data_IF_722420426228
#
_entry.id   IF_722420426228
#
_cell.length_a   1.000
_cell.length_b   1.000
_cell.length_c   1.000
_cell.angle_alpha   90.00
_cell.angle_beta   90.00
_cell.angle_gamma   90.00
#
_symmetry.space_group_name_H-M   'P 1'
#
loop_
_entity.id
_entity.type
_entity.pdbx_description
1 polymer ?
#
# COMPACT_ATOMS: atom_id res chain seq x y z
N UNK A 1 15.60 -16.63 11.05
CA UNK A 1 16.16 -15.71 10.70
C UNK A 1 15.41 -15.13 9.43
N UNK A 2 15.13 -16.39 8.61
CA UNK A 2 14.66 -15.72 7.20
C UNK A 2 13.17 -15.08 7.34
N UNK A 3 12.34 -15.66 8.23
CA UNK A 3 10.95 -15.15 8.12
C UNK A 3 11.03 -13.57 9.06
N UNK A 4 12.13 -13.25 9.60
CA UNK A 4 12.28 -12.07 10.53
C UNK A 4 12.79 -10.80 8.74
N UNK A 5 13.95 -11.18 8.14
CA UNK A 5 14.21 -10.71 7.08
C UNK A 5 12.93 -10.19 6.29
N UNK A 6 12.04 -11.52 5.66
CA UNK A 6 10.97 -11.10 4.38
C UNK A 6 9.86 -10.09 5.79
N UNK A 7 9.72 -10.11 6.71
CA UNK A 7 8.69 -9.29 6.98
C UNK A 7 9.22 -7.57 7.28
N UNK A 8 10.20 -7.39 7.50
CA UNK A 8 11.02 -6.45 7.86
C UNK A 8 11.75 -5.75 6.62
N UNK A 9 12.21 -6.49 5.46
CA UNK A 9 12.45 -5.58 4.14
C UNK A 9 11.41 -5.95 3.11
N UNK A 10 11.72 -4.72 2.05
CA UNK A 10 11.18 -4.86 0.89
C UNK A 10 12.38 -5.59 0.17
N UNK A 11 13.53 -5.28 0.20
CA UNK A 11 14.62 -5.90 -1.10
C UNK A 11 15.24 -6.69 0.01
N UNK A 12 16.15 -8.12 -0.59
CA UNK A 12 16.48 -9.18 0.28
C UNK A 12 17.65 -9.35 -0.93
N UNK A 13 19.45 -8.57 -0.79
CA UNK A 13 19.71 -9.31 -1.45
C UNK A 13 21.22 -10.53 -0.51
N UNK A 14 21.24 -11.72 -1.76
CA UNK A 14 22.27 -12.17 -1.05
C UNK A 14 23.22 -13.10 -2.45
N UNK A 15 24.37 -12.66 -1.93
CA UNK A 15 25.63 -12.92 -2.60
C UNK A 15 26.34 -14.28 -2.39
N UNK A 16 26.89 -14.94 -2.95
CA UNK A 16 28.22 -16.04 -3.09
C UNK A 16 27.24 -17.27 -3.74
N UNK A 17 26.40 -16.99 -4.27
CA UNK A 17 25.19 -17.92 -4.86
C UNK A 17 25.72 -18.74 -6.32
N UNK A 18 25.70 -19.55 -6.79
CA UNK A 18 26.67 -19.77 -8.25
C UNK A 18 25.75 -19.79 -9.85
N UNK A 19 24.35 -18.49 -9.20
CA UNK A 19 23.72 -18.00 -10.02
C UNK A 19 22.91 -17.02 -9.79
N UNK A 20 22.59 -15.97 -10.89
CA UNK A 20 22.16 -15.35 -10.70
C UNK A 20 20.33 -15.60 -10.95
N UNK A 21 19.38 -15.14 -9.70
CA UNK A 21 17.87 -15.30 -9.71
C UNK A 21 17.45 -14.20 -9.08
N UNK A 22 16.40 -13.83 -9.26
CA UNK A 22 15.23 -13.02 -8.73
C UNK A 22 13.95 -13.55 -8.90
N UNK A 23 13.46 -13.44 -7.73
CA UNK A 23 11.86 -13.76 -7.07
C UNK A 23 11.31 -12.03 -6.63
N UNK A 24 9.61 -12.31 -7.09
CA UNK A 24 9.12 -11.47 -6.40
C UNK A 24 8.25 -12.65 -5.62
N UNK A 25 8.60 -12.22 -3.78
CA UNK A 25 7.91 -13.09 -2.89
C UNK A 25 7.03 -12.40 -2.66
N UNK A 26 5.71 -13.18 -3.05
CA UNK A 26 4.33 -12.50 -2.17
C UNK A 26 3.66 -13.22 -1.34
N UNK A 27 3.61 -12.47 -0.45
CA UNK A 27 2.64 -13.16 0.80
C UNK A 27 1.64 -13.10 0.93
N UNK A 28 0.57 -14.12 0.82
CA UNK A 28 -0.97 -14.28 0.98
C UNK A 28 -1.68 -13.90 1.78
N UNK A 29 -1.63 -12.78 2.67
CA UNK A 29 -2.50 -11.89 3.22
C UNK A 29 -1.41 -10.48 3.87
N UNK A 30 -0.63 -10.63 3.47
CA UNK A 30 -0.05 -9.33 3.93
C UNK A 30 0.37 -8.79 3.01
N UNK A 31 0.14 -8.82 1.77
CA UNK A 31 0.24 -7.96 0.44
C UNK A 31 1.28 -7.53 0.35
N UNK A 32 2.49 -8.24 0.91
CA UNK A 32 3.64 -7.80 1.32
C UNK A 32 4.44 -8.05 -0.26
N UNK A 33 5.03 -7.49 -0.88
CA UNK A 33 5.76 -8.05 -1.96
C UNK A 33 7.52 -7.89 -1.97
N UNK A 34 8.25 -8.70 -1.96
CA UNK A 34 9.35 -8.67 -1.24
C UNK A 34 10.47 -9.13 -2.64
N UNK A 35 11.63 -8.07 -3.12
CA UNK A 35 12.45 -8.39 -3.90
C UNK A 35 13.39 -9.09 -3.91
N UNK A 36 13.44 -10.64 -3.83
CA UNK A 36 15.11 -11.06 -3.71
C UNK A 36 15.97 -11.30 -4.79
N UNK A 37 16.64 -10.79 -4.93
CA UNK A 37 17.66 -10.80 -5.36
C UNK A 37 18.91 -11.92 -4.76
N UNK A 38 18.99 -12.75 -5.77
CA UNK A 38 20.63 -13.90 -5.60
C UNK A 38 21.41 -13.33 -6.49
N UNK A 39 23.07 -12.66 -6.56
CA UNK A 39 23.94 -12.50 -7.16
C UNK A 39 24.70 -13.77 -6.92
N UNK A 40 25.30 -14.17 -8.36
CA UNK A 40 26.42 -15.05 -8.67
C UNK A 40 27.85 -14.62 -7.65
N UNK A 41 28.88 -15.78 -7.78
CA UNK A 41 29.82 -15.30 -6.91
C UNK A 41 30.90 -14.71 -8.17
N UNK A 42 31.48 -13.65 -7.69
CA UNK A 42 32.58 -12.80 -8.23
C UNK A 42 33.93 -13.86 -8.38
N UNK A 43 34.12 -15.19 -9.11
CA UNK A 43 34.52 -16.02 -8.99
C UNK A 43 36.64 -15.69 -9.91
N UNK A 44 37.76 -16.30 -10.23
CA UNK A 44 38.64 -16.24 -10.64
C UNK A 44 38.52 -17.09 -11.57
N UNK A 45 37.69 -17.77 -12.27
CA UNK A 45 37.61 -18.56 -13.29
C UNK A 45 36.57 -18.30 -14.29
N UNK A 46 36.65 -18.60 -15.52
CA UNK A 46 35.51 -18.15 -16.99
C UNK A 46 34.12 -18.21 -16.53
N UNK A 47 33.45 -18.31 -15.61
CA UNK A 47 32.10 -18.44 -14.89
C UNK A 47 32.18 -16.76 -14.11
N UNK A 48 32.83 -15.93 -14.25
CA UNK A 48 33.04 -14.98 -12.69
C UNK A 48 31.60 -13.92 -13.79
N UNK A 49 30.89 -13.94 -12.82
CA UNK A 49 29.25 -12.65 -12.94
C UNK A 49 29.77 -11.63 -11.71
N UNK A 50 28.90 -10.45 -11.67
CA UNK A 50 28.63 -9.89 -10.83
C UNK A 50 27.14 -9.15 -11.35
N UNK A 51 26.47 -8.48 -10.49
CA UNK A 51 25.21 -7.84 -10.52
C UNK A 51 25.27 -6.42 -10.30
N UNK A 52 24.41 -5.22 -10.46
CA UNK A 52 24.34 -3.91 -10.31
C UNK A 52 23.06 -3.48 -9.99
N UNK A 53 23.44 -2.96 -8.99
CA UNK A 53 21.73 -2.54 -8.47
C UNK A 53 21.32 -1.51 -9.05
N UNK A 54 20.50 -0.57 -9.46
CA UNK A 54 20.30 0.78 -9.57
C UNK A 54 18.95 0.73 -8.85
N UNK A 55 18.94 1.80 -7.42
CA UNK A 55 17.87 1.95 -7.14
C UNK A 55 17.16 3.81 -7.58
N UNK A 56 16.10 3.55 -8.46
CA UNK A 56 15.69 5.12 -8.78
C UNK A 56 14.61 5.41 -7.86
N UNK A 57 14.83 6.30 -6.92
CA UNK A 57 13.61 6.67 -6.08
C UNK A 57 12.32 7.62 -6.80
N UNK A 58 13.01 8.35 -7.42
CA UNK A 58 11.46 9.00 -8.37
C UNK A 58 10.67 8.41 -9.03
N UNK A 59 11.27 7.34 -9.58
CA UNK A 59 10.19 6.42 -10.38
C UNK A 59 9.91 5.47 -9.67
N UNK A 60 10.05 5.01 -8.24
CA UNK A 60 10.43 4.11 -7.61
C UNK A 60 10.54 2.69 -8.38
N UNK A 61 11.33 2.54 -9.19
CA UNK A 61 11.86 1.41 -9.45
C UNK A 61 13.70 0.99 -9.27
N UNK A 62 13.66 -0.51 -9.29
CA UNK A 62 14.91 -0.98 -9.11
C UNK A 62 15.52 -1.54 -10.31
N UNK A 63 16.09 -1.62 -11.11
CA UNK A 63 16.93 -2.18 -11.72
C UNK A 63 18.10 -2.73 -12.05
N UNK A 64 18.19 -4.16 -12.28
CA UNK A 64 18.98 -4.86 -11.83
C UNK A 64 19.32 -5.32 -13.06
N UNK A 65 21.68 -5.31 -13.35
CA UNK A 65 22.08 -5.55 -14.40
C UNK A 65 23.01 -6.54 -13.98
N UNK A 66 22.77 -7.43 -14.70
CA UNK A 66 23.57 -9.05 -14.84
C UNK A 66 25.27 -9.10 -15.52
N UNK A 67 26.16 -9.17 -15.01
CA UNK A 67 27.43 -9.01 -16.30
C UNK A 67 27.86 -10.23 -15.62
N UNK A 68 28.83 -11.46 -16.92
CA UNK A 68 29.07 -11.98 -17.06
C UNK A 68 30.07 -11.98 -17.72
N UNK A 69 31.68 -12.65 -17.36
CA UNK A 69 33.06 -12.82 -17.87
C UNK A 69 32.67 -13.32 -18.86
N UNK A 70 33.62 -12.60 -20.62
CA UNK A 70 33.35 -13.96 -21.38
C UNK A 70 34.87 -14.32 -21.94
N UNK A 71 36.23 -14.34 -21.02
CA UNK A 71 37.09 -14.36 -20.80
C UNK A 71 38.16 -13.58 -21.45
N UNK A 72 37.86 -12.27 -21.54
CA UNK A 72 38.54 -10.84 -21.74
C UNK A 72 37.65 -9.74 -21.63
N UNK A 73 36.65 -9.60 -21.31
CA UNK A 73 35.96 -8.72 -20.09
C UNK A 73 34.56 -9.12 -19.56
N UNK A 74 33.61 -8.46 -19.04
CA UNK A 74 32.91 -8.59 -18.12
C UNK A 74 31.19 -7.79 -19.40
N UNK A 75 30.57 -8.66 -19.92
CA UNK A 75 29.53 -8.40 -21.16
C UNK A 75 28.32 -8.11 -20.38
N UNK A 76 27.30 -7.64 -20.58
CA UNK A 76 25.98 -7.71 -20.02
C UNK A 76 25.09 -8.64 -20.48
N UNK A 77 24.78 -9.28 -19.53
CA UNK A 77 24.07 -10.46 -19.83
C UNK A 77 22.34 -10.24 -19.74
N UNK A 78 22.08 -9.73 -18.87
CA UNK A 78 20.45 -9.26 -18.38
C UNK A 78 20.10 -8.69 -17.64
N UNK A 79 19.40 -7.05 -18.05
CA UNK A 79 18.89 -6.31 -17.57
C UNK A 79 17.20 -6.31 -16.90
N UNK A 80 16.92 -6.28 -15.91
CA UNK A 80 15.47 -6.49 -15.38
C UNK A 80 15.10 -5.47 -14.66
N UNK A 81 14.36 -4.65 -14.69
CA UNK A 81 13.43 -3.43 -13.58
C UNK A 81 12.13 -4.02 -13.60
N UNK A 82 12.15 -3.61 -12.05
CA UNK A 82 10.86 -3.77 -10.99
C UNK A 82 10.44 -2.66 -10.27
N UNK A 83 9.52 -2.43 -10.62
CA UNK A 83 8.63 -1.26 -9.46
C UNK A 83 9.35 -1.99 -7.55
N UNK A 84 9.01 -0.70 -7.40
CA UNK A 84 9.32 -0.72 -6.22
C UNK A 84 8.46 -0.64 -5.71
N UNK A 85 7.63 -1.31 -5.19
CA UNK A 85 6.14 -0.95 -4.12
C UNK A 85 6.54 -0.46 -2.67
N UNK A 86 6.64 0.92 -3.06
CA UNK A 86 6.78 1.59 -1.72
C UNK A 86 5.95 1.21 -0.54
N UNK A 87 4.57 1.06 -0.92
CA UNK A 87 3.49 0.91 -0.22
C UNK A 87 3.26 0.38 1.14
N UNK A 88 4.14 0.05 1.90
CA UNK A 88 3.78 -0.07 3.25
C UNK A 88 5.01 0.76 4.52
N UNK A 89 4.07 0.59 5.48
CA UNK A 89 4.75 1.72 6.21
C UNK A 89 5.16 0.14 7.49
N UNK A 90 5.13 -1.11 7.34
CA UNK A 90 5.29 -2.03 7.97
C UNK A 90 4.52 -1.81 8.95
N UNK A 91 3.37 -1.45 8.97
CA UNK A 91 2.43 -1.29 10.40
C UNK A 91 1.35 -2.16 10.08
N UNK A 92 0.98 -3.23 10.37
CA UNK A 92 0.15 -3.93 10.01
C UNK A 92 -1.55 -3.45 10.89
N UNK A 93 -2.28 -3.70 10.14
CA UNK A 93 -3.96 -3.68 11.11
C UNK A 93 -3.96 -4.45 11.79
N UNK A 94 -4.73 -4.07 12.84
CA UNK A 94 -5.23 -5.26 13.87
C UNK A 94 -6.50 -6.27 12.85
N UNK A 95 -6.50 -7.60 12.95
CA UNK A 95 -7.42 -8.42 12.11
C UNK A 95 -8.68 -7.72 12.91
N UNK A 96 -9.18 -7.95 13.72
CA UNK A 96 -10.44 -7.20 14.20
C UNK A 96 -10.93 -5.83 13.40
N UNK A 97 -9.91 -4.85 12.99
CA UNK A 97 -10.24 -3.86 12.75
C UNK A 97 -10.19 -3.95 11.21
N UNK A 98 -9.51 -4.88 10.43
CA UNK A 98 -9.87 -4.90 9.05
C UNK A 98 -10.73 -5.93 8.45
N UNK A 99 -11.44 -6.46 9.59
CA UNK A 99 -13.01 -7.14 9.64
C UNK A 99 -13.71 -5.96 9.58
N UNK A 100 -13.89 -4.99 10.64
CA UNK A 100 -15.02 -4.08 10.75
C UNK A 100 -14.64 -3.40 9.66
N UNK A 101 -13.25 -2.67 8.98
CA UNK A 101 -13.74 -1.82 7.56
C UNK A 101 -14.63 -2.65 6.51
N UNK A 102 -14.45 -3.86 6.51
CA UNK A 102 -15.02 -4.48 5.31
C UNK A 102 -16.70 -4.75 5.62
N UNK A 103 -16.85 -4.27 7.07
CA UNK A 103 -18.39 -4.54 7.50
C UNK A 103 -19.74 -3.65 6.31
N UNK A 104 -20.13 -4.15 6.17
CA UNK A 104 -21.94 -3.23 5.29
C UNK A 104 -22.70 -3.36 6.57
N UNK A 105 -23.54 -2.73 6.43
CA UNK A 105 -24.43 -2.57 7.59
C UNK A 105 -26.27 -3.11 6.75
N UNK A 106 -25.67 -3.12 5.55
CA UNK A 106 -27.10 -3.67 4.82
C UNK A 106 -27.33 -5.50 4.35
N UNK A 107 -28.39 -6.34 4.85
CA UNK A 107 -28.75 -7.17 4.27
C UNK A 107 -28.77 -7.50 3.14
N UNK A 108 -27.33 -8.15 2.38
CA UNK A 108 -27.54 -8.48 0.85
C UNK A 108 -26.94 -9.43 0.99
N UNK A 109 -27.82 -10.09 -0.30
CA UNK A 109 -27.34 -11.54 -0.64
C UNK A 109 -26.50 -11.45 -1.99
N UNK A 110 -25.75 -12.43 -2.83
CA UNK A 110 -25.16 -12.24 -3.64
C UNK A 110 -25.70 -14.20 -3.81
N UNK A 111 -26.16 -14.51 -5.40
CA UNK A 111 -25.72 -15.49 -5.68
C UNK A 111 -24.63 -16.50 -6.05
N UNK A 112 -23.47 -15.59 -5.89
CA UNK A 112 -22.65 -16.29 -6.05
C UNK A 112 -21.08 -15.99 -5.09
N UNK A 113 -21.70 -15.25 -4.04
CA UNK A 113 -20.34 -15.18 -2.82
C UNK A 113 -21.68 -14.72 -1.53
N UNK A 114 -20.52 -15.83 -0.80
CA UNK A 114 -22.30 -15.67 0.42
C UNK A 114 -21.63 -15.05 1.47
N UNK A 115 -20.83 -14.36 1.78
CA UNK A 115 -20.26 -13.08 1.97
C UNK A 115 -19.89 -11.61 1.24
N UNK A 116 -20.99 -11.10 1.24
CA UNK A 116 -20.56 -9.43 0.89
C UNK A 116 -19.68 -8.79 1.51
N UNK A 117 -18.82 -7.86 1.05
CA UNK A 117 -18.06 -6.85 2.22
C UNK A 117 -18.07 -5.90 1.61
N UNK A 118 -17.51 -4.43 2.40
CA UNK A 118 -18.46 -3.10 1.62
C UNK A 118 -17.53 -3.02 0.29
N UNK A 119 -16.47 -3.65 0.28
CA UNK A 119 -16.30 -2.94 -1.05
C UNK A 119 -16.16 -4.02 -2.22
N UNK A 120 -17.28 -4.41 -2.18
CA UNK A 120 -18.22 -5.62 -3.06
C UNK A 120 -19.36 -4.47 -4.13
N UNK A 121 -19.25 -3.97 -3.13
CA UNK A 121 -20.79 -3.12 -3.22
C UNK A 121 -20.92 -1.49 -3.10
N UNK A 122 -19.53 -0.70 -2.71
CA UNK A 122 -19.05 0.39 -3.11
C UNK A 122 -18.92 1.03 -4.01
N UNK A 123 -19.61 2.43 -4.10
CA UNK A 123 -19.40 3.08 -5.63
C UNK A 123 -19.06 4.64 -5.11
N UNK A 124 -18.13 4.63 -5.53
CA UNK A 124 -18.10 6.34 -5.14
C UNK A 124 -18.90 7.17 -5.53
N UNK A 125 -19.05 8.28 -4.88
CA UNK A 125 -20.43 9.28 -5.39
C UNK A 125 -19.66 10.47 -5.36
N UNK A 126 -20.41 10.97 -6.08
CA UNK A 126 -19.76 12.11 -6.75
C UNK A 126 -19.99 13.71 -5.83
N UNK A 127 -19.73 14.17 -5.59
CA UNK A 127 -19.25 15.27 -4.64
C UNK A 127 -19.69 16.57 -4.78
N UNK A 128 -20.60 17.44 -4.29
CA UNK A 128 -20.59 18.93 -4.48
C UNK A 128 -19.94 19.30 -3.71
N UNK A 129 -19.22 20.71 -4.54
CA UNK A 129 -18.04 21.49 -3.53
C UNK A 129 -19.01 22.77 -3.19
N UNK A 130 -19.08 22.96 -2.00
CA UNK A 130 -19.82 24.01 -1.26
C UNK A 130 -19.28 25.52 -1.00
N UNK A 131 -18.31 25.41 -2.02
CA UNK A 131 -17.62 27.05 -2.52
C UNK A 131 -18.49 27.83 -3.32
N UNK A 132 -19.03 26.55 -4.21
CA UNK A 132 -19.46 26.97 -5.46
C UNK A 132 -21.27 27.51 -5.75
N UNK A 133 -21.74 27.47 -4.37
CA UNK A 133 -22.85 27.75 -4.37
C UNK A 133 -23.75 28.91 -5.11
N UNK A 134 -22.78 29.83 -5.68
CA UNK A 134 -23.50 30.69 -6.78
C UNK A 134 -22.90 31.03 -8.06
N UNK A 135 -21.99 29.54 -8.95
CA UNK A 135 -21.48 29.15 -9.85
C UNK A 135 -22.41 28.72 -11.12
N UNK A 136 -22.70 29.35 -11.57
CA UNK A 136 -23.82 28.46 -12.45
C UNK A 136 -23.66 27.39 -13.18
N UNK A 137 -22.87 26.97 -12.62
CA UNK A 137 -22.31 25.37 -13.27
C UNK A 137 -21.74 24.48 -11.98
N UNK A 138 -22.58 23.87 -11.25
CA UNK A 138 -22.54 22.59 -10.59
C UNK A 138 -21.08 21.87 -11.12
N UNK A 139 -20.44 22.02 -11.12
CA UNK A 139 -18.89 21.19 -10.64
C UNK A 139 -19.07 19.91 -9.39
N UNK A 140 -19.24 18.27 -9.95
CA UNK A 140 -19.11 17.63 -9.39
C UNK A 140 -17.77 17.05 -9.38
N UNK A 141 -17.09 16.49 -7.98
CA UNK A 141 -16.20 16.25 -8.22
C UNK A 141 -16.14 14.48 -7.62
N UNK A 142 -15.42 13.92 -8.48
CA UNK A 142 -15.63 12.25 -7.85
C UNK A 142 -14.65 12.61 -6.64
N UNK A 143 -15.25 11.78 -5.84
CA UNK A 143 -15.27 11.67 -4.73
C UNK A 143 -13.36 10.22 -4.67
N UNK A 144 -13.50 9.48 -5.65
CA UNK A 144 -12.51 8.80 -5.90
C UNK A 144 -11.19 9.46 -5.84
N UNK A 145 -11.08 10.90 -6.52
CA UNK A 145 -9.69 12.00 -6.75
C UNK A 145 -9.18 11.87 -5.12
N UNK A 146 -10.06 11.74 -4.17
CA UNK A 146 -9.37 11.85 -2.95
C UNK A 146 -8.71 10.87 -2.50
N UNK A 147 -8.69 10.14 -3.13
CA UNK A 147 -7.19 8.89 -2.83
C UNK A 147 -6.11 9.40 -3.90
N UNK A 148 -5.93 10.64 -4.88
CA UNK A 148 -4.81 11.10 -5.40
C UNK A 148 -3.58 11.70 -4.44
N UNK A 149 -2.54 11.68 -4.98
CA UNK A 149 -1.29 12.08 -4.51
C UNK A 149 -1.63 14.08 -4.16
N UNK A 150 -2.63 14.49 -4.56
CA UNK A 150 -2.33 16.08 -5.15
C UNK A 150 -3.65 16.71 -3.74
N UNK A 151 -4.04 15.68 -2.50
CA UNK A 151 -4.57 16.35 -1.65
C UNK A 151 -3.87 17.00 -0.80
N UNK A 152 -3.62 18.84 -0.89
CA UNK A 152 -2.91 19.64 -0.40
C UNK A 152 -3.49 19.82 0.98
N UNK A 153 -2.22 19.81 1.80
CA UNK A 153 -2.36 19.84 2.91
C UNK A 153 -3.71 20.65 3.28
N UNK A 154 -4.76 20.37 3.04
CA UNK A 154 -6.07 20.89 3.73
C UNK A 154 -7.22 19.61 4.37
N UNK A 155 -7.95 20.79 5.26
CA UNK A 155 -9.53 19.79 5.82
C UNK A 155 -10.01 20.31 4.74
N UNK A 156 -10.99 18.54 4.62
CA UNK A 156 -11.63 18.47 3.29
C UNK A 156 -12.65 17.73 5.05
N UNK A 157 -14.29 18.66 4.68
CA UNK A 157 -15.44 19.16 5.22
C UNK A 157 -16.41 18.17 4.19
N UNK A 158 -16.60 16.82 4.54
CA UNK A 158 -17.59 15.99 4.02
C UNK A 158 -19.29 16.49 4.79
N UNK A 159 -19.96 17.04 4.52
CA UNK A 159 -21.80 17.81 4.73
C UNK A 159 -22.68 16.46 4.00
N UNK A 160 -23.15 16.26 4.91
CA UNK A 160 -24.60 15.66 3.73
C UNK A 160 -25.59 14.84 5.17
N UNK A 161 -27.08 14.04 4.45
CA UNK A 161 -28.17 13.69 5.29
C UNK A 161 -27.51 12.78 6.06
N UNK A 162 -28.21 12.11 7.07
CA UNK A 162 -27.84 11.14 7.30
C UNK A 162 -28.42 10.01 6.86
N UNK A 163 -27.52 8.74 6.44
CA UNK A 163 -26.96 7.45 6.51
C UNK A 163 -26.77 8.27 4.64
N UNK A 164 -26.78 9.10 4.08
CA UNK A 164 -25.71 9.13 3.00
C UNK A 164 -24.29 8.35 2.68
N UNK A 165 -23.98 7.94 3.36
CA UNK A 165 -22.84 6.99 3.11
C UNK A 165 -21.48 7.62 3.56
N UNK A 166 -21.36 8.80 4.11
CA UNK A 166 -20.13 9.07 4.71
C UNK A 166 -19.29 8.35 4.94
N UNK A 167 -19.23 7.75 6.38
CA UNK A 167 -19.23 6.88 6.68
C UNK A 167 -18.69 5.64 6.19
N UNK A 168 -18.88 5.30 5.06
CA UNK A 168 -18.57 4.06 4.46
C UNK A 168 -17.50 5.18 3.59
N UNK A 169 -17.68 5.86 2.96
CA UNK A 169 -16.64 6.53 1.83
C UNK A 169 -15.55 6.82 3.15
N UNK A 170 -15.80 7.23 4.10
CA UNK A 170 -14.48 7.58 4.95
C UNK A 170 -14.25 6.01 5.33
N UNK A 171 -14.49 4.51 5.79
CA UNK A 171 -13.76 3.41 5.51
C UNK A 171 -13.34 3.37 4.20
N UNK A 172 -13.76 3.28 3.19
CA UNK A 172 -13.35 2.71 1.53
C UNK A 172 -11.91 3.87 1.21
N UNK A 173 -11.94 5.16 1.29
CA UNK A 173 -10.72 6.18 1.74
C UNK A 173 -9.65 5.48 2.83
N UNK A 174 -9.52 5.27 3.76
CA UNK A 174 -8.83 4.74 4.68
C UNK A 174 -8.27 3.31 4.45
N UNK A 175 -9.31 2.78 4.22
CA UNK A 175 -8.80 1.08 3.16
C UNK A 175 -8.08 1.43 1.80
N UNK A 176 -8.18 2.05 1.53
CA UNK A 176 -7.38 2.34 -0.32
C UNK A 176 -6.38 2.98 0.20
N UNK A 177 -6.17 4.00 0.99
CA UNK A 177 -4.80 4.26 1.60
C UNK A 177 -3.78 3.67 2.01
N UNK A 178 -4.69 2.70 3.18
CA UNK A 178 -3.82 1.71 3.56
C UNK A 178 -3.12 0.95 2.50
N UNK A 179 -3.88 0.89 1.78
CA UNK A 179 -3.61 -0.72 0.62
C UNK A 179 -2.21 0.18 -0.17
N UNK A 180 -2.56 1.67 -0.09
CA UNK A 180 -1.01 2.24 -0.69
C UNK A 180 -0.20 2.96 0.10
N UNK A 181 -0.08 1.82 0.86
CA UNK A 181 0.95 2.77 2.32
C UNK A 181 0.89 3.82 2.84
N UNK A 182 -0.26 4.41 2.78
CA UNK A 182 -0.22 6.03 3.41
C UNK A 182 -0.79 5.26 5.21
N UNK A 183 0.15 6.00 6.23
CA UNK A 183 -0.29 5.54 7.50
C UNK A 183 -1.82 6.25 7.36
N UNK A 184 -2.67 6.10 7.84
CA UNK A 184 -4.08 6.66 8.01
C UNK A 184 -4.88 6.43 9.53
N UNK A 185 -5.43 7.10 9.96
CA UNK A 185 -6.06 6.96 11.63
C UNK A 185 -7.45 7.11 11.34
N UNK A 186 -8.66 6.35 11.60
CA UNK A 186 -10.07 6.97 11.20
C UNK A 186 -10.80 7.12 12.81
N UNK A 187 -10.65 7.98 13.33
CA UNK A 187 -11.60 8.22 14.33
C UNK A 187 -12.87 8.63 14.56
N UNK A 188 -13.52 8.13 15.21
CA UNK A 188 -15.30 8.55 15.32
C UNK A 188 -16.11 9.19 16.11
N UNK A 189 -16.62 9.99 15.70
CA UNK A 189 -16.76 11.12 16.70
C UNK A 189 -17.67 10.66 18.18
N UNK A 190 -18.53 9.53 17.92
CA UNK A 190 -18.65 8.78 19.17
C UNK A 190 -17.48 8.72 20.45
N UNK A 191 -15.95 8.39 20.17
CA UNK A 191 -14.81 7.82 20.64
C UNK A 191 -13.99 9.32 21.35
N UNK A 192 -14.79 11.00 20.75
CA UNK A 192 -14.32 11.60 21.02
C UNK A 192 -14.60 12.43 22.38
N UNK A 193 -14.21 11.54 23.64
CA UNK A 193 -14.99 11.91 24.73
C UNK A 193 -13.95 12.59 25.65
N UNK A 194 -13.94 13.89 26.08
CA UNK A 194 -12.78 14.36 26.76
C UNK A 194 -11.34 14.29 26.96
N UNK A 195 -11.26 13.39 25.43
CA UNK A 195 -9.41 13.58 25.23
C UNK A 195 -9.02 14.68 24.60
N UNK A 196 -7.40 14.85 24.55
CA UNK A 196 -6.82 15.91 23.80
C UNK A 196 -6.52 14.87 22.42
N UNK A 197 -6.38 15.64 21.28
CA UNK A 197 -6.55 14.98 19.87
C UNK A 197 -4.90 13.79 19.84
N UNK A 198 -3.85 13.59 20.61
CA UNK A 198 -2.52 12.97 20.72
C UNK A 198 -3.25 11.68 21.69
N UNK A 199 -3.94 11.68 22.82
CA UNK A 199 -4.66 10.83 23.02
C UNK A 199 -5.65 10.34 22.59
N UNK A 200 -6.51 10.83 21.63
CA UNK A 200 -7.18 10.32 20.74
C UNK A 200 -6.28 9.13 19.58
N UNK A 201 -5.38 9.89 19.10
CA UNK A 201 -4.53 9.09 17.80
C UNK A 201 -4.16 8.17 18.34
N UNK A 202 -3.87 8.36 20.32
CA UNK A 202 -2.82 6.63 20.28
C UNK A 202 -4.18 5.99 20.36
N UNK A 203 -5.03 6.13 21.28
CA UNK A 203 -6.37 5.34 21.17
C UNK A 203 -7.01 4.39 19.75
N UNK A 204 -7.01 5.71 18.89
CA UNK A 204 -6.88 4.75 17.59
C UNK A 204 -5.77 4.02 17.00
N UNK A 205 -4.70 4.45 17.28
CA UNK A 205 -3.64 4.09 16.75
C UNK A 205 -3.44 2.35 17.29
N UNK A 206 -3.37 1.87 18.97
CA UNK A 206 -4.04 0.98 19.62
C UNK A 206 -4.93 -0.18 18.81
N UNK A 207 -6.30 0.45 18.25
CA UNK A 207 -7.12 -0.28 18.13
C UNK A 207 -6.98 -0.82 16.51
N UNK A 208 -6.76 0.18 15.68
CA UNK A 208 -6.53 0.25 14.43
C UNK A 208 -5.13 -0.55 13.90
N UNK A 209 -4.48 -0.37 14.61
CA UNK A 209 -2.92 -1.47 14.19
C UNK A 209 -2.42 -2.32 15.53
N UNK A 210 -1.93 -3.30 15.23
CA UNK A 210 -0.85 -4.21 15.91
C UNK A 210 0.31 -3.55 16.30
N UNK A 211 0.97 -3.64 17.47
CA UNK A 211 1.57 -3.10 18.48
C UNK A 211 2.50 -4.26 18.65
N UNK A 212 3.87 -4.31 17.95
CA UNK A 212 5.19 -5.28 18.16
C UNK A 212 5.52 -4.72 19.18
#
# INVERSE_FOLDING_TARGET
FEQHLYTNSNIVMCGHEHSNRHQLISSIGDYKELIYLENAAFQCNNNSEYGLLIINTEENSISRYSYSYNGETYIEAECSTFPINQKRTGILLNPDWADELDKHHIPLKHARKDNLVLSDIFVYPDLEPLSDIHSKYMQYVDSETLLGDTIPERVIILEGESQSGKSSLLQMLYSSWYKDGVFSLLLRGKDIKHYNINDLCKCAYKQQYQNK
#
